data_IF_289554701314
#
_entry.id   IF_289554701314
#
_cell.length_a   1.000
_cell.length_b   1.000
_cell.length_c   1.000
_cell.angle_alpha   90.00
_cell.angle_beta   90.00
_cell.angle_gamma   90.00
#
_symmetry.space_group_name_H-M   'P 1'
#
loop_
_entity.id
_entity.type
_entity.pdbx_description
1 polymer ?
#
# COMPACT_ATOMS: atom_id res chain seq x y z
N UNK A 1 -10.86 12.14 -1.28
CA UNK A 1 -9.19 12.06 -1.72
C UNK A 1 -8.07 12.23 -0.42
N UNK A 2 -7.58 11.30 -0.30
CA UNK A 2 -6.57 11.40 0.88
C UNK A 2 -4.92 11.61 0.49
N UNK A 3 -3.76 12.55 0.96
CA UNK A 3 -2.76 12.80 0.14
C UNK A 3 -2.35 11.79 1.04
N UNK A 4 -1.00 11.19 0.10
CA UNK A 4 0.01 10.61 0.77
C UNK A 4 1.44 10.64 0.28
N UNK A 5 2.62 9.95 0.23
CA UNK A 5 3.76 9.92 -0.67
C UNK A 5 3.75 8.63 -0.85
N UNK A 6 4.42 7.89 -2.03
CA UNK A 6 4.76 6.63 -2.29
C UNK A 6 6.39 6.49 -2.94
N UNK A 7 6.88 5.71 -2.70
CA UNK A 7 8.18 5.16 -3.87
C UNK A 7 7.30 4.34 -4.78
N UNK A 8 7.72 5.05 -6.20
CA UNK A 8 7.40 4.60 -7.03
C UNK A 8 8.27 4.33 -8.21
N UNK A 9 8.38 2.86 -8.56
CA UNK A 9 9.14 2.59 -9.95
C UNK A 9 8.27 2.88 -11.02
N UNK A 10 9.91 3.32 -12.38
CA UNK A 10 9.46 3.17 -13.39
C UNK A 10 9.94 2.07 -14.43
N UNK A 11 10.02 0.67 -13.68
CA UNK A 11 9.72 -0.32 -14.10
C UNK A 11 10.92 -0.47 -14.97
N UNK A 12 12.21 0.35 -15.23
CA UNK A 12 13.46 0.29 -16.06
C UNK A 12 14.21 0.21 -15.26
N UNK A 13 14.14 0.13 -13.59
CA UNK A 13 15.38 -0.10 -13.04
C UNK A 13 15.56 1.53 -11.95
N UNK A 14 14.55 2.67 -12.46
CA UNK A 14 13.95 3.56 -11.03
C UNK A 14 13.17 3.83 -10.51
N UNK A 15 13.61 4.31 -8.82
CA UNK A 15 12.21 4.78 -8.96
C UNK A 15 12.20 6.40 -7.95
N UNK A 16 11.40 6.64 -7.47
CA UNK A 16 10.76 8.15 -7.44
C UNK A 16 10.00 8.24 -6.18
N UNK A 17 10.29 9.03 -4.42
CA UNK A 17 9.39 9.26 -4.02
C UNK A 17 8.36 10.74 -4.62
N UNK A 18 6.73 10.31 -4.79
CA UNK A 18 5.94 10.80 -5.53
C UNK A 18 4.98 11.63 -4.57
N UNK A 19 4.04 12.46 -4.98
CA UNK A 19 3.06 12.68 -3.95
C UNK A 19 1.67 11.60 -4.86
N UNK A 20 0.37 11.69 -4.00
CA UNK A 20 -0.33 10.57 -4.49
C UNK A 20 -1.71 10.85 -3.57
N UNK A 21 -2.45 10.42 -4.62
CA UNK A 21 -3.90 11.06 -3.97
C UNK A 21 -4.38 9.56 -3.77
N UNK A 22 -4.71 8.95 -2.50
CA UNK A 22 -6.00 7.56 -2.73
C UNK A 22 -7.15 7.81 -1.98
N UNK A 23 -8.10 7.26 -2.91
CA UNK A 23 -9.39 7.48 -2.39
C UNK A 23 -9.94 6.98 -1.64
N UNK A 24 -11.31 7.20 -0.95
CA UNK A 24 -12.12 6.71 0.33
C UNK A 24 -11.85 5.45 -0.19
N UNK A 25 -11.99 3.75 0.88
CA UNK A 25 -12.04 2.76 0.46
C UNK A 25 -13.69 2.24 0.22
N UNK A 26 -13.77 1.24 -0.88
CA UNK A 26 -14.55 1.35 -1.48
C UNK A 26 -15.14 -0.15 -0.76
N UNK A 27 -16.74 -0.33 -1.10
CA UNK A 27 -17.23 -1.66 -0.76
C UNK A 27 -16.05 -2.76 -0.36
N UNK A 28 -16.01 -3.49 0.60
CA UNK A 28 -15.06 -4.56 0.76
C UNK A 28 -13.68 -4.20 1.26
N UNK A 29 -13.42 -3.01 0.89
CA UNK A 29 -11.65 -2.43 1.16
C UNK A 29 -11.52 -1.77 2.69
N UNK A 30 -10.84 -1.98 2.99
CA UNK A 30 -9.78 -1.17 4.17
C UNK A 30 -9.19 0.00 3.85
N UNK A 31 -9.03 1.05 4.38
CA UNK A 31 -8.03 2.27 3.88
C UNK A 31 -6.86 1.92 5.46
N UNK A 32 -5.42 2.00 4.78
CA UNK A 32 -4.88 2.18 6.10
C UNK A 32 -4.01 3.26 6.01
N UNK A 33 -3.63 3.46 7.23
CA UNK A 33 -2.58 4.55 7.33
C UNK A 33 -1.25 3.93 7.79
N UNK A 34 -0.46 3.66 6.45
CA UNK A 34 1.21 3.11 6.66
C UNK A 34 1.69 3.95 7.61
N UNK A 35 2.49 2.95 8.93
CA UNK A 35 3.53 3.19 9.69
C UNK A 35 5.11 3.31 9.27
N UNK A 36 5.38 1.94 8.65
CA UNK A 36 6.09 1.54 8.57
C UNK A 36 6.05 0.14 7.17
N UNK A 37 7.54 -0.16 6.39
CA UNK A 37 6.92 -1.15 5.46
C UNK A 37 8.42 -1.81 5.44
N UNK A 38 8.57 -2.86 5.18
CA UNK A 38 9.74 -3.56 5.45
C UNK A 38 10.15 -3.50 3.33
N UNK A 39 11.58 -3.65 3.26
CA UNK A 39 11.96 -3.84 1.96
C UNK A 39 12.22 -5.46 1.68
N UNK A 40 12.12 -6.01 0.44
CA UNK A 40 12.29 -7.21 0.05
C UNK A 40 13.01 -7.06 -0.92
N UNK A 41 13.47 -8.51 -1.51
CA UNK A 41 14.18 -8.64 -2.64
C UNK A 41 12.93 -8.45 -3.43
N UNK A 42 11.75 -8.69 -3.65
CA UNK A 42 10.93 -8.66 -4.80
C UNK A 42 10.45 -7.32 -5.01
N UNK A 43 10.75 -6.43 -4.19
CA UNK A 43 10.73 -5.05 -4.39
C UNK A 43 11.29 -4.45 -5.21
N UNK A 44 12.86 -4.86 -4.67
CA UNK A 44 14.26 -4.75 -5.67
C UNK A 44 13.51 -5.03 -6.94
N UNK A 45 13.29 -6.62 -7.56
CA UNK A 45 13.10 -6.95 -8.74
C UNK A 45 12.01 -6.40 -9.43
N UNK A 46 11.26 -6.11 -8.91
CA UNK A 46 9.98 -5.69 -9.75
C UNK A 46 10.25 -3.66 -10.08
N UNK A 47 11.52 -3.14 -10.20
CA UNK A 47 12.22 -1.95 -10.46
C UNK A 47 12.34 -2.37 -11.92
N UNK A 48 12.48 -3.65 -12.29
CA UNK A 48 12.68 -3.73 -14.17
C UNK A 48 11.25 -4.46 -14.52
N UNK A 49 10.27 -4.38 -13.88
CA UNK A 49 8.90 -5.47 -14.23
C UNK A 49 8.59 -4.84 -15.66
N UNK A 50 8.68 -3.53 -16.11
CA UNK A 50 8.45 -3.03 -17.49
C UNK A 50 7.18 -2.23 -16.80
N UNK A 51 6.67 -2.01 -15.74
CA UNK A 51 5.29 -1.35 -15.18
C UNK A 51 5.69 -0.30 -14.62
N UNK A 52 5.16 1.17 -14.29
CA UNK A 52 5.13 1.61 -13.18
C UNK A 52 4.11 1.43 -12.12
N UNK A 53 4.57 1.71 -11.44
CA UNK A 53 4.12 1.02 -9.86
C UNK A 53 4.53 1.63 -8.51
N UNK A 54 3.25 1.72 -7.54
CA UNK A 54 3.81 2.02 -6.51
C UNK A 54 4.70 0.41 -5.49
N UNK A 55 5.29 1.02 -4.69
CA UNK A 55 6.26 -0.10 -4.17
C UNK A 55 6.40 -0.51 -2.78
N UNK A 56 6.22 -2.14 -2.45
CA UNK A 56 6.30 -2.46 -1.07
C UNK A 56 4.87 -3.60 -1.18
N UNK A 57 5.05 -4.60 -0.17
CA UNK A 57 4.45 -5.23 -0.01
C UNK A 57 4.36 -5.95 1.80
N UNK A 58 5.30 -5.54 2.32
CA UNK A 58 5.37 -5.72 3.63
C UNK A 58 5.09 -4.48 4.82
N UNK A 59 4.01 -4.19 4.63
CA UNK A 59 3.44 -2.75 5.59
C UNK A 59 3.01 -3.18 6.62
N UNK A 60 2.48 -2.01 7.29
CA UNK A 60 2.24 -2.24 9.09
C UNK A 60 1.68 -0.78 9.03
N UNK A 61 -0.04 -0.83 9.80
CA UNK A 61 -0.06 0.91 10.12
C UNK A 61 -1.37 0.44 10.77
N UNK A 62 -1.90 1.61 10.54
CA UNK A 62 -3.46 1.92 11.50
C UNK A 62 -4.50 2.17 10.74
N UNK A 63 -5.21 1.36 10.55
CA UNK A 63 -7.04 1.47 10.33
C UNK A 63 -7.52 2.49 9.87
N UNK A 64 -7.35 3.48 9.08
CA UNK A 64 -7.85 4.48 8.66
C UNK A 64 -9.57 4.96 8.63
N UNK A 65 -9.40 4.04 7.49
CA UNK A 65 -11.28 3.63 6.87
C UNK A 65 -11.39 2.99 6.78
N UNK A 66 -12.69 2.31 7.09
CA UNK A 66 -13.39 0.95 6.15
C UNK A 66 -15.02 1.60 5.19
N UNK A 67 -14.45 0.70 4.54
CA UNK A 67 -15.95 0.80 3.47
C UNK A 67 -16.71 -0.45 3.62
N UNK A 68 -17.92 -0.38 2.79
CA UNK A 68 -19.24 -1.06 3.10
C UNK A 68 -19.06 -2.69 3.06
N UNK A 69 -19.67 -2.93 4.27
CA UNK A 69 -19.44 -4.51 4.41
C UNK A 69 -18.33 -5.13 4.22
N UNK A 70 -17.29 -4.49 4.95
CA UNK A 70 -16.17 -4.60 5.92
C UNK A 70 -16.40 -5.36 7.28
N UNK A 71 -16.42 -6.39 7.83
CA UNK A 71 -16.49 -6.95 8.86
C UNK A 71 -14.82 -7.22 9.78
N UNK A 72 -15.12 -6.89 10.91
CA UNK A 72 -13.86 -7.36 11.84
C UNK A 72 -12.41 -6.74 11.74
N UNK A 73 -13.05 -5.05 10.79
CA UNK A 73 -11.76 -4.50 11.71
C UNK A 73 -12.94 -2.37 11.69
N UNK A 74 -12.06 -1.66 12.42
CA UNK A 74 -12.36 -0.26 12.98
C UNK A 74 -11.49 0.41 12.63
N UNK A 75 -11.67 1.81 12.43
CA UNK A 75 -10.28 2.72 12.44
C UNK A 75 -9.82 2.65 13.86
N UNK A 76 -8.85 3.03 13.86
CA UNK A 76 -7.62 2.76 14.97
C UNK A 76 -7.24 1.34 15.22
N UNK A 77 -7.79 0.24 14.43
CA UNK A 77 -7.07 -1.27 14.48
C UNK A 77 -5.68 -1.04 13.91
N UNK A 78 -4.77 -1.80 14.94
CA UNK A 78 -3.14 -2.23 14.28
C UNK A 78 -3.53 -2.97 13.30
N UNK A 79 -2.90 -3.07 12.06
CA UNK A 79 -2.80 -3.99 10.94
C UNK A 79 -1.25 -4.44 10.34
N UNK A 80 -1.44 -5.94 9.59
CA UNK A 80 -0.50 -5.87 9.39
C UNK A 80 -0.59 -6.33 7.99
N UNK A 81 -0.20 -6.01 6.76
CA UNK A 81 -0.37 -6.06 4.92
C UNK A 81 0.85 -7.54 4.98
N UNK A 82 -0.28 -8.82 5.35
CA UNK A 82 0.29 -9.87 4.47
C UNK A 82 0.25 -9.96 3.12
N UNK A 83 1.08 -9.96 2.90
CA UNK A 83 1.24 -10.44 0.98
C UNK A 83 1.35 -12.33 1.32
N UNK A 84 -0.27 -13.01 1.13
CA UNK A 84 -0.61 -14.07 0.93
C UNK A 84 -0.59 -14.40 -0.36
N UNK A 85 0.04 -15.29 -0.85
CA UNK A 85 -0.31 -16.02 -2.18
C UNK A 85 -1.69 -16.55 -1.84
N UNK A 86 -2.81 -16.85 -2.70
CA UNK A 86 -4.03 -17.33 -2.75
C UNK A 86 -3.28 -19.14 -3.64
#
# INVERSE_FOLDING_TARGET
MIHGRAMVTDGQGGFRLEAIEVDPPQPGEVLVALRASGVCHTDYDSMRWGNTLIMGHEGAGVVAGVGEGVDGFVPGDHVLLNWAIP
#
